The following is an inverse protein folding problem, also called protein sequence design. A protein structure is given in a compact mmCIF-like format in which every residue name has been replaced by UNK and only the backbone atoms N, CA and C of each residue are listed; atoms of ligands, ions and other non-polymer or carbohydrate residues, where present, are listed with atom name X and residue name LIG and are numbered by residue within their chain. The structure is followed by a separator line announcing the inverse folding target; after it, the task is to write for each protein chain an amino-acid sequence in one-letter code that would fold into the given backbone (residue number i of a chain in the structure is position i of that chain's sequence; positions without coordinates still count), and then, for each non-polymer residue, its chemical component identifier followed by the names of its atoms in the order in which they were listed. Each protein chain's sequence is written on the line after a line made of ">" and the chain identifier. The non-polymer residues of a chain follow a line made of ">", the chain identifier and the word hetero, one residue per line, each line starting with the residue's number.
data_IF_405330559660
#
_entry.id   IF_405330559660
#
_cell.length_a   1.000
_cell.length_b   1.000
_cell.length_c   1.000
_cell.angle_alpha   90.00
_cell.angle_beta   90.00
_cell.angle_gamma   90.00
#
_symmetry.space_group_name_H-M   'P 1'
#
loop_
_entity.id
_entity.type
_entity.pdbx_description
1 polymer ?
#
# COMPACT_ATOMS: atom_id res chain seq x y z
N UNK A 1 -14.21 17.89 -43.01
CA UNK A 1 -14.17 17.82 -41.32
C UNK A 1 -14.11 16.26 -40.47
N UNK A 2 -13.16 15.35 -41.25
CA UNK A 2 -13.61 13.91 -41.30
C UNK A 2 -12.13 13.55 -40.03
N UNK A 3 -10.76 14.68 -40.21
CA UNK A 3 -9.92 14.43 -39.62
C UNK A 3 -9.90 15.19 -37.77
N UNK A 4 -10.76 15.67 -37.68
CA UNK A 4 -11.07 16.16 -36.14
C UNK A 4 -11.78 14.84 -35.64
N UNK A 5 -13.09 14.27 -36.41
CA UNK A 5 -13.44 12.99 -36.12
C UNK A 5 -12.75 11.57 -35.75
N UNK A 6 -11.65 11.40 -36.83
CA UNK A 6 -10.96 10.62 -36.17
C UNK A 6 -9.92 10.62 -35.36
N UNK A 7 -9.50 11.94 -34.69
CA UNK A 7 -8.55 12.66 -33.84
C UNK A 7 -9.85 12.17 -32.83
N UNK A 8 -11.00 12.44 -32.44
CA UNK A 8 -11.85 12.32 -31.21
C UNK A 8 -11.69 10.65 -30.54
N UNK A 9 -11.56 10.16 -31.87
CA UNK A 9 -11.97 8.41 -31.76
C UNK A 9 -10.52 8.04 -31.01
N UNK A 10 -9.75 8.25 -31.94
CA UNK A 10 -8.43 8.08 -31.24
C UNK A 10 -8.17 8.63 -30.25
N UNK A 11 -8.63 9.55 -29.32
CA UNK A 11 -8.03 10.05 -28.15
C UNK A 11 -9.24 9.38 -27.39
N UNK A 12 -10.37 8.95 -27.63
CA UNK A 12 -10.78 8.50 -26.53
C UNK A 12 -10.22 7.00 -26.22
N UNK A 13 -9.72 6.18 -26.72
CA UNK A 13 -9.24 5.24 -26.36
C UNK A 13 -7.31 5.43 -25.76
N UNK A 14 -6.35 6.38 -26.68
CA UNK A 14 -5.11 7.08 -25.89
C UNK A 14 -5.32 7.48 -24.58
N UNK A 15 -5.74 8.58 -24.39
CA UNK A 15 -5.85 8.93 -23.14
C UNK A 15 -6.63 8.17 -21.43
N UNK A 16 -7.51 7.70 -21.56
CA UNK A 16 -7.82 6.54 -20.42
C UNK A 16 -6.54 4.95 -20.27
N UNK A 17 -6.08 5.05 -21.73
CA UNK A 17 -4.70 3.95 -21.43
C UNK A 17 -3.42 4.59 -21.38
N UNK A 18 -3.22 5.56 -21.20
CA UNK A 18 -2.30 6.66 -20.84
C UNK A 18 -2.49 7.01 -19.11
N UNK A 19 -3.48 7.54 -18.57
CA UNK A 19 -3.93 7.65 -17.65
C UNK A 19 -3.58 6.15 -16.28
N UNK A 20 -4.10 4.82 -16.92
CA UNK A 20 -4.07 3.64 -16.07
C UNK A 20 -2.18 3.49 -16.44
N UNK A 21 -1.68 3.90 -17.41
CA UNK A 21 -0.28 3.50 -17.26
C UNK A 21 0.46 4.54 -16.30
N UNK A 22 0.04 5.66 -16.14
CA UNK A 22 0.67 6.24 -14.66
C UNK A 22 0.55 6.15 -13.63
N UNK A 23 -0.85 5.83 -13.30
CA UNK A 23 -1.27 5.02 -12.02
C UNK A 23 -0.77 3.80 -12.03
N UNK A 24 -0.55 2.76 -13.01
CA UNK A 24 0.31 1.71 -12.74
C UNK A 24 1.79 1.87 -11.83
N UNK A 25 2.16 3.21 -12.54
CA UNK A 25 3.73 3.53 -12.32
C UNK A 25 3.63 3.85 -10.69
N UNK A 26 2.96 4.70 -9.96
CA UNK A 26 2.28 5.35 -9.08
C UNK A 26 2.47 4.51 -7.62
N UNK A 27 1.40 3.01 -8.46
CA UNK A 27 1.14 2.24 -7.39
C UNK A 27 2.12 1.24 -7.14
N UNK A 28 3.49 1.08 -7.96
CA UNK A 28 4.64 0.32 -7.49
C UNK A 28 5.60 1.08 -6.39
N UNK A 29 5.14 2.28 -6.14
CA UNK A 29 5.73 2.71 -4.99
C UNK A 29 4.93 2.19 -3.86
N UNK A 30 3.98 1.81 -3.62
CA UNK A 30 3.19 1.08 -2.21
C UNK A 30 3.74 -0.01 -2.21
N UNK A 31 4.00 -0.87 -3.51
CA UNK A 31 4.53 -2.52 -2.96
C UNK A 31 6.00 -2.44 -2.54
N UNK A 32 6.68 -1.34 -3.03
CA UNK A 32 8.10 -0.56 -2.55
C UNK A 32 8.31 -1.26 -1.37
N UNK A 33 7.73 0.08 -0.56
CA UNK A 33 7.48 0.24 0.53
C UNK A 33 6.86 -0.44 1.51
N UNK A 34 5.84 -1.51 1.18
CA UNK A 34 5.31 -2.39 1.77
C UNK A 34 6.04 -3.70 2.35
N UNK A 35 6.92 -3.76 0.99
CA UNK A 35 7.96 -5.04 0.88
C UNK A 35 9.26 -4.68 2.10
N UNK A 36 9.70 -3.30 2.15
CA UNK A 36 10.27 -2.91 2.52
C UNK A 36 10.12 -3.08 4.18
N UNK A 37 9.23 -2.39 4.66
CA UNK A 37 8.53 -2.31 5.87
C UNK A 37 8.19 -3.50 6.82
N UNK A 38 7.72 -4.28 5.65
CA UNK A 38 7.56 -5.78 6.36
C UNK A 38 8.93 -6.42 6.85
N UNK A 39 10.05 -6.44 5.57
CA UNK A 39 11.31 -7.14 5.97
C UNK A 39 11.68 -6.18 7.37
N UNK A 40 11.59 -5.23 7.39
CA UNK A 40 11.92 -3.85 9.09
C UNK A 40 11.18 -4.79 9.91
N UNK A 41 9.78 -5.01 10.25
CA UNK A 41 9.18 -5.57 10.97
C UNK A 41 9.64 -6.93 11.08
N UNK A 42 10.07 -7.92 10.38
CA UNK A 42 10.59 -9.30 10.69
C UNK A 42 11.97 -9.16 11.14
N UNK A 43 12.63 -8.48 10.91
CA UNK A 43 14.11 -7.70 11.99
C UNK A 43 13.52 -7.42 13.38
N UNK A 44 12.90 -6.37 13.37
CA UNK A 44 11.94 -5.74 14.50
C UNK A 44 11.43 -7.28 15.51
N UNK A 45 10.76 -8.05 15.22
CA UNK A 45 10.99 -9.10 15.75
C UNK A 45 11.63 -10.16 16.22
N UNK A 46 12.85 -10.40 15.44
CA UNK A 46 13.74 -10.83 16.16
C UNK A 46 14.20 -10.55 17.20
N UNK A 47 14.77 -9.60 16.94
CA UNK A 47 15.34 -8.67 18.37
C UNK A 47 14.26 -8.66 19.90
N UNK A 48 12.95 -8.11 19.78
CA UNK A 48 11.62 -7.92 20.31
C UNK A 48 10.83 -8.82 20.82
N UNK A 49 10.84 -9.52 19.82
CA UNK A 49 9.62 -10.91 19.79
C UNK A 49 8.07 -10.53 20.28
N UNK A 50 8.12 -9.40 19.36
CA UNK A 50 6.76 -8.68 19.17
C UNK A 50 6.90 -7.89 18.26
N UNK A 51 5.94 -6.99 17.73
CA UNK A 51 5.70 -6.41 16.47
C UNK A 51 5.59 -4.96 16.70
N UNK A 52 5.15 -4.36 18.20
CA UNK A 52 5.03 -3.39 18.77
C UNK A 52 4.66 -3.52 20.17
N UNK A 53 4.34 -1.88 20.88
CA UNK A 53 3.58 -1.93 22.66
C UNK A 53 3.04 -1.78 22.63
N UNK A 54 1.89 -1.52 21.41
CA UNK A 54 0.32 -1.69 21.62
C UNK A 54 -0.20 -1.33 20.42
N UNK A 55 -1.32 -1.31 20.44
CA UNK A 55 -2.16 -1.14 18.74
C UNK A 55 -1.88 -0.73 17.99
N UNK A 56 -1.81 0.78 18.18
CA UNK A 56 -0.93 1.86 17.10
C UNK A 56 0.53 2.51 17.12
N UNK A 57 1.25 1.33 17.96
CA UNK A 57 2.63 1.55 18.25
C UNK A 57 3.53 0.20 17.43
N UNK A 58 3.98 0.39 16.02
CA UNK A 58 4.37 -0.81 15.47
C UNK A 58 5.94 -0.22 15.90
N UNK A 59 6.58 -1.27 16.16
CA UNK A 59 8.14 -0.88 16.02
C UNK A 59 8.28 0.07 17.10
N UNK A 60 8.03 0.03 18.02
CA UNK A 60 8.24 0.70 19.77
C UNK A 60 9.51 0.27 20.15
N UNK A 61 10.75 0.28 19.32
CA UNK A 61 12.03 0.16 20.09
C UNK A 61 12.70 1.65 19.65
N UNK A 62 13.68 2.21 20.45
CA UNK A 62 14.94 3.08 19.94
C UNK A 62 15.83 2.61 18.85
N UNK A 63 15.77 1.03 18.37
CA UNK A 63 16.50 0.67 17.00
C UNK A 63 15.63 1.23 16.26
N UNK A 64 14.20 1.09 16.09
CA UNK A 64 13.60 1.26 15.07
C UNK A 64 13.04 2.78 14.34
N UNK A 65 13.43 3.82 15.28
CA UNK A 65 13.24 5.20 15.39
C UNK A 65 13.63 5.68 14.12
N UNK A 66 14.26 5.14 13.19
CA UNK A 66 14.69 5.77 11.95
C UNK A 66 13.71 5.55 11.00
N UNK A 67 12.35 4.56 11.27
CA UNK A 67 11.34 4.14 10.39
C UNK A 67 10.14 4.01 10.77
N UNK A 68 10.36 3.89 12.09
CA UNK A 68 8.87 3.28 12.80
C UNK A 68 7.52 3.83 12.53
N UNK A 69 7.77 5.27 11.89
CA UNK A 69 6.67 6.48 11.88
C UNK A 69 5.96 5.98 10.69
N UNK A 70 6.83 4.89 9.98
CA UNK A 70 6.31 4.92 8.35
C UNK A 70 5.86 6.30 7.58
N UNK A 71 7.11 6.59 7.57
CA UNK A 71 6.41 7.97 6.92
C UNK A 71 8.36 7.87 6.10
N UNK A 72 8.61 7.27 5.17
CA UNK A 72 9.61 7.26 4.20
C UNK A 72 9.37 8.12 3.74
N UNK A 73 10.63 9.22 3.20
CA UNK A 73 11.23 10.70 3.17
C UNK A 73 10.91 10.84 1.31
N UNK A 74 10.93 9.43 0.83
CA UNK A 74 11.14 9.14 -0.42
C UNK A 74 9.04 9.10 -1.08
N UNK A 75 8.38 8.81 -0.26
CA UNK A 75 6.83 8.59 -0.61
C UNK A 75 6.64 9.63 -1.61
N UNK A 76 5.87 9.39 -2.00
CA UNK A 76 5.27 11.02 -2.99
C UNK A 76 4.09 10.80 -3.09
N UNK A 77 3.70 9.06 -3.63
CA UNK A 77 1.76 9.16 -3.64
C UNK A 77 1.53 8.08 -2.66
N UNK A 78 2.10 7.82 -2.18
CA UNK A 78 1.38 6.74 -0.71
C UNK A 78 1.82 7.05 0.67
N UNK A 79 0.37 7.95 1.58
CA UNK A 79 1.04 7.41 3.10
C UNK A 79 0.48 5.83 3.74
N UNK A 80 1.68 5.72 4.79
CA UNK A 80 1.74 4.36 4.95
C UNK A 80 1.64 4.75 7.05
N UNK A 81 0.61 4.06 7.26
CA UNK A 81 0.25 3.70 8.82
C UNK A 81 0.46 2.14 9.05
N UNK A 82 0.99 1.67 10.26
CA UNK A 82 1.05 -0.09 10.31
C UNK A 82 -0.03 0.58 11.76
N UNK A 83 -0.65 -0.80 12.36
CA UNK A 83 -1.46 -1.63 13.25
C UNK A 83 -0.93 -2.17 13.83
N UNK A 84 -0.30 -2.76 15.16
CA UNK A 84 -0.50 -4.12 15.55
C UNK A 84 -2.02 -4.46 16.15
N UNK A 85 -1.53 -5.64 16.72
CA UNK A 85 -3.02 -6.42 17.65
C UNK A 85 -4.38 -5.94 16.64
N UNK A 86 -3.85 -7.21 15.19
CA UNK A 86 -5.03 -7.00 14.31
C UNK A 86 -5.57 -8.14 14.28
N UNK A 87 -5.18 -9.63 14.89
CA UNK A 87 -6.08 -10.47 15.24
C UNK A 87 -6.45 -10.62 16.28
N UNK A 88 -7.84 -11.23 16.35
CA UNK A 88 -8.91 -11.23 17.55
C UNK A 88 -7.96 -12.04 18.76
N UNK A 89 -7.91 -11.25 19.89
CA UNK A 89 -7.11 -11.34 21.36
C UNK A 89 -6.01 -11.67 21.34
N UNK A 90 -5.23 -10.91 20.16
CA UNK A 90 -4.05 -10.65 20.46
C UNK A 90 -3.42 -9.06 21.08
N UNK A 91 -3.20 -9.74 22.45
CA UNK A 91 -3.18 -8.67 23.39
C UNK A 91 -1.06 -8.56 23.66
N UNK A 92 -0.87 -9.50 23.01
CA UNK A 92 0.67 -9.67 23.05
C UNK A 92 1.34 -8.76 21.66
N UNK A 93 0.92 -8.55 21.02
CA UNK A 93 1.25 -7.67 19.67
C UNK A 93 2.23 -8.61 18.62
N UNK A 94 1.38 -9.79 18.36
CA UNK A 94 2.36 -10.90 17.49
C UNK A 94 1.97 -10.92 16.01
N UNK A 95 0.76 -9.85 15.69
CA UNK A 95 0.35 -9.82 14.63
C UNK A 95 0.03 -8.12 13.99
N UNK A 96 0.11 -7.96 12.85
CA UNK A 96 0.36 -6.50 12.34
C UNK A 96 -0.17 -6.09 11.12
N UNK A 97 -0.78 -4.95 10.77
CA UNK A 97 -0.71 -5.23 9.42
C UNK A 97 -0.35 -3.27 9.21
N UNK A 98 0.30 -2.99 7.86
CA UNK A 98 1.07 -1.97 7.14
C UNK A 98 -0.28 -1.67 6.37
N UNK A 99 -0.58 -0.39 5.96
CA UNK A 99 -1.61 0.01 5.22
C UNK A 99 -1.08 1.22 4.48
N UNK A 100 -1.04 0.75 2.97
CA UNK A 100 -0.46 1.98 1.76
C UNK A 100 -2.12 2.50 1.31
N UNK A 101 -1.64 4.05 2.01
CA UNK A 101 -3.14 4.90 1.35
C UNK A 101 -2.98 6.07 0.47
N UNK A 102 -3.16 5.65 -0.77
CA UNK A 102 -3.20 6.77 -2.07
C UNK A 102 -3.40 8.30 -1.37
N UNK A 103 -2.18 9.18 -1.18
CA UNK A 103 -2.64 10.77 -1.26
C UNK A 103 -2.34 11.69 -1.93
N UNK A 104 -1.77 11.09 -3.45
CA UNK A 104 -1.45 12.21 -4.31
C UNK A 104 -1.79 11.55 -5.52
N UNK A 105 -2.12 12.32 -6.65
CA UNK A 105 -1.97 11.66 -7.79
C UNK A 105 -2.81 10.68 -8.74
N UNK A 106 -2.45 10.10 -9.19
CA UNK A 106 -3.12 8.66 -9.47
C UNK A 106 -3.65 7.41 -8.54
N UNK A 107 -2.31 7.66 -7.29
CA UNK A 107 -2.73 6.63 -7.04
C UNK A 107 -4.28 6.89 -5.87
N UNK A 108 -4.92 8.27 -5.71
CA UNK A 108 -6.28 8.38 -4.52
C UNK A 108 -6.72 7.65 -5.24
N UNK A 109 -7.61 7.08 -4.14
CA UNK A 109 -8.77 5.83 -4.65
C UNK A 109 -8.12 4.39 -4.70
N UNK A 110 -6.72 3.96 -4.29
CA UNK A 110 -5.76 3.28 -4.32
C UNK A 110 -5.44 2.92 -2.28
N UNK A 111 -5.57 1.86 -1.96
CA UNK A 111 -5.56 1.05 -0.94
C UNK A 111 -4.62 -0.14 -0.43
N UNK A 112 -3.63 -0.29 -0.12
CA UNK A 112 -3.24 -1.80 -0.38
C UNK A 112 -2.75 -1.89 1.14
N UNK A 113 -2.36 -3.36 1.59
CA UNK A 113 -2.12 -3.69 2.90
C UNK A 113 -0.91 -5.04 2.40
N UNK A 114 -0.26 -5.41 3.64
CA UNK A 114 0.58 -6.32 4.26
C UNK A 114 -0.05 -6.86 5.21
N UNK A 115 0.42 -7.93 5.90
CA UNK A 115 0.54 -8.59 7.03
C UNK A 115 1.84 -9.64 7.58
N UNK A 116 1.90 -9.87 8.77
CA UNK A 116 2.97 -10.68 9.41
C UNK A 116 3.15 -11.83 8.72
N UNK A 117 2.09 -12.28 7.98
CA UNK A 117 2.36 -13.27 7.18
C UNK A 117 2.70 -13.53 5.64
N UNK A 118 2.58 -12.19 5.23
CA UNK A 118 2.83 -11.54 3.98
C UNK A 118 1.51 -11.48 3.02
N UNK A 119 0.40 -12.20 3.47
CA UNK A 119 -0.59 -11.70 2.98
C UNK A 119 -0.94 -10.58 2.17
N UNK A 120 -1.07 -10.28 0.89
CA UNK A 120 -1.06 -9.00 0.30
C UNK A 120 -2.49 -8.79 0.54
N UNK A 121 -2.89 -7.59 0.74
CA UNK A 121 -4.66 -7.18 0.18
C UNK A 121 -4.56 -5.67 -0.37
N UNK A 122 -5.66 -5.54 -0.99
CA UNK A 122 -5.89 -4.65 -1.91
C UNK A 122 -7.87 -4.41 -0.94
N UNK A 123 -7.89 -3.21 -0.23
CA UNK A 123 -9.39 -2.58 -0.29
C UNK A 123 -9.93 -1.62 -0.77
N UNK A 124 -8.98 -0.85 -1.76
CA UNK A 124 -9.76 -0.14 -2.32
C UNK A 124 -9.09 -0.01 -3.58
N UNK A 125 -9.37 -0.20 -5.18
CA UNK A 125 -8.67 -0.36 -6.04
C UNK A 125 -9.88 0.75 -7.29
N UNK A 126 -9.10 2.41 -7.57
CA UNK A 126 -9.78 2.72 -8.70
C UNK A 126 -11.24 3.64 -8.26
N UNK A 127 -10.83 4.18 -6.29
CA UNK A 127 -11.82 4.37 -5.90
C UNK A 127 -13.06 3.35 -5.41
N UNK A 128 -13.24 2.13 -6.06
CA UNK A 128 -13.99 0.77 -5.66
C UNK A 128 -13.73 0.50 -4.30
N UNK A 129 -14.36 -0.31 -3.46
CA UNK A 129 -14.00 -1.08 -2.34
C UNK A 129 -13.68 -2.33 -3.02
N UNK A 130 -13.10 -3.40 -2.29
CA UNK A 130 -12.28 -4.24 -2.97
C UNK A 130 -11.93 -5.24 -1.32
N UNK A 131 -12.30 -6.62 -1.98
CA UNK A 131 -11.73 -7.41 -0.52
C UNK A 131 -10.80 -8.51 -1.44
N UNK A 132 -9.81 -8.45 -1.89
CA UNK A 132 -9.08 -9.03 -2.54
C UNK A 132 -7.78 -9.73 -2.29
N UNK A 133 -6.96 -11.08 -1.59
CA UNK A 133 -5.49 -11.04 -0.84
C UNK A 133 -4.16 -11.24 -2.49
N UNK A 134 -4.51 -10.13 -3.01
CA UNK A 134 -3.51 -9.50 -3.97
C UNK A 134 -3.44 -8.06 -4.23
N UNK A 135 -1.93 -7.77 -4.57
CA UNK A 135 -2.07 -6.17 -5.01
C UNK A 135 -2.35 -5.91 -6.27
N UNK A 136 -3.19 -5.09 -6.49
CA UNK A 136 -4.44 -4.94 -7.76
C UNK A 136 -3.20 -4.01 -8.36
N UNK A 137 -2.77 -4.08 -10.14
CA UNK A 137 -2.47 -3.24 -10.56
C UNK A 137 -3.17 -2.66 -11.86
N UNK A 138 -3.50 -4.10 -12.76
CA UNK A 138 -4.47 -3.63 -13.50
C UNK A 138 -5.87 -4.13 -14.04
N UNK A 139 -6.48 -5.25 -12.78
CA UNK A 139 -7.93 -5.36 -13.24
C UNK A 139 -8.11 -5.68 -11.84
N UNK A 140 -9.44 -5.92 -11.19
CA UNK A 140 -10.04 -6.00 -10.12
C UNK A 140 -9.87 -7.66 -9.55
N UNK A 141 -9.46 -8.51 -10.40
CA UNK A 141 -8.81 -9.60 -9.92
C UNK A 141 -7.13 -10.10 -10.05
N UNK A 142 -7.29 -10.92 -9.33
CA UNK A 142 -5.89 -12.03 -9.14
C UNK A 142 -5.30 -12.53 -10.10
#
# INVERSE_FOLDING_TARGET
>A
MITIAIVAILASIAVPSYIDYIRRGQIQEAFGFLSDFRTKMEQYYQDNRNYGTAATACASDPTANGWNNFAPSSAKYFTFGCKADTAAGDSTQQSYIITATGSAGRAIGHVYTINQSGDRGTTMFKGATVNVTCWLSKDPTC
#
